data_IF_421688784020
#
_entry.id   IF_421688784020
#
_cell.length_a   1.000
_cell.length_b   1.000
_cell.length_c   1.000
_cell.angle_alpha   90.00
_cell.angle_beta   90.00
_cell.angle_gamma   90.00
#
_symmetry.space_group_name_H-M   'P 1'
#
loop_
_entity.id
_entity.type
_entity.pdbx_description
1 polymer ?
#
# COMPACT_ATOMS: atom_id res chain seq x y z
N UNK A 1 -3.83 9.90 -18.77
CA UNK A 1 -4.00 10.61 -17.99
C UNK A 1 -3.17 10.87 -17.00
N UNK A 2 -2.55 12.51 -16.82
CA UNK A 2 -1.16 12.67 -16.70
C UNK A 2 -1.59 12.78 -14.74
N UNK A 3 -0.92 13.00 -13.56
CA UNK A 3 -1.05 13.28 -12.65
C UNK A 3 -0.66 14.46 -12.06
N UNK A 4 -1.14 14.89 -11.17
CA UNK A 4 -0.88 16.43 -10.69
C UNK A 4 -0.23 16.39 -9.89
N UNK A 5 1.14 16.00 -9.52
CA UNK A 5 1.59 16.45 -8.40
C UNK A 5 3.17 15.64 -8.08
N UNK A 6 4.02 15.59 -9.29
CA UNK A 6 5.53 15.24 -9.08
C UNK A 6 6.35 14.32 -8.06
N UNK A 7 5.54 13.48 -7.27
CA UNK A 7 6.52 13.09 -5.84
C UNK A 7 6.03 11.38 -6.37
N UNK A 8 5.20 10.92 -6.54
CA UNK A 8 5.09 9.73 -6.99
C UNK A 8 4.74 9.15 -8.85
N UNK A 9 6.18 8.15 -9.15
CA UNK A 9 6.12 7.75 -10.21
C UNK A 9 4.61 7.03 -11.18
N UNK A 10 4.28 7.27 -11.78
CA UNK A 10 3.40 6.52 -12.96
C UNK A 10 3.56 4.87 -12.34
N UNK A 11 2.65 4.32 -12.09
CA UNK A 11 2.65 3.28 -11.81
C UNK A 11 2.73 2.65 -10.18
N UNK A 12 3.16 3.39 -9.48
CA UNK A 12 3.58 3.65 -8.16
C UNK A 12 2.04 4.00 -7.39
N UNK A 13 2.03 3.75 -6.52
CA UNK A 13 0.70 4.24 -5.25
C UNK A 13 1.69 4.25 -4.29
N UNK A 14 1.10 5.38 -3.37
CA UNK A 14 1.64 5.78 -1.82
C UNK A 14 0.45 5.72 -1.33
N UNK A 15 0.57 5.02 0.01
CA UNK A 15 -0.61 5.07 0.92
C UNK A 15 0.41 5.48 2.50
N UNK A 16 -0.19 6.10 3.53
CA UNK A 16 0.70 6.09 4.79
C UNK A 16 0.00 4.58 5.32
N UNK A 17 1.47 4.25 6.05
CA UNK A 17 1.22 3.31 6.73
C UNK A 17 0.57 3.01 8.51
N UNK A 18 0.43 4.58 8.81
CA UNK A 18 -0.62 5.01 9.71
C UNK A 18 -2.15 4.60 9.72
N UNK A 19 -2.70 4.65 8.63
CA UNK A 19 -3.82 4.61 7.88
C UNK A 19 -4.56 2.55 9.15
N UNK A 20 -4.96 2.87 10.14
CA UNK A 20 -5.34 1.72 10.51
C UNK A 20 -7.12 2.31 11.10
N UNK A 21 -7.37 0.82 11.28
CA UNK A 21 -8.67 0.69 11.27
C UNK A 21 -10.04 1.96 11.33
N UNK A 22 -9.51 2.09 12.95
CA UNK A 22 -10.33 3.81 13.03
C UNK A 22 -10.18 5.18 12.02
N UNK A 23 -9.52 4.52 11.23
CA UNK A 23 -8.93 6.55 10.71
C UNK A 23 -9.14 5.87 8.96
N UNK A 24 -9.97 4.75 8.53
CA UNK A 24 -10.25 4.35 7.47
C UNK A 24 -12.07 3.91 7.41
N UNK A 25 -12.71 4.31 6.20
CA UNK A 25 -14.01 4.21 5.94
C UNK A 25 -14.46 2.85 6.52
N UNK A 26 -13.91 1.77 6.15
CA UNK A 26 -14.12 0.34 5.83
C UNK A 26 -13.50 -0.50 6.84
N UNK A 27 -12.81 -0.03 8.32
CA UNK A 27 -12.70 -0.33 9.36
C UNK A 27 -10.94 -1.00 9.23
N UNK A 28 -10.36 -1.27 7.93
CA UNK A 28 -9.73 -1.83 7.41
C UNK A 28 -8.61 -1.68 7.88
N UNK A 29 -6.83 -2.08 7.76
CA UNK A 29 -5.74 -1.43 8.11
C UNK A 29 -4.99 -1.16 6.70
N UNK A 30 -4.20 -0.57 6.12
CA UNK A 30 -3.86 -0.47 4.91
C UNK A 30 -2.70 -1.95 4.85
N UNK A 31 -2.36 -2.12 5.55
CA UNK A 31 -1.85 -3.75 6.00
C UNK A 31 -2.41 -4.79 5.25
N UNK A 32 -3.72 -4.53 5.21
CA UNK A 32 -4.55 -5.18 4.43
C UNK A 32 -4.55 -5.85 3.35
N UNK A 33 -3.89 -4.78 2.51
CA UNK A 33 -3.68 -4.65 1.33
C UNK A 33 -2.12 -5.78 1.18
N UNK A 34 -1.24 -5.87 1.91
CA UNK A 34 0.23 -6.61 2.11
C UNK A 34 -0.12 -7.86 2.24
N UNK A 35 1.01 -8.46 1.91
CA UNK A 35 1.42 -10.64 1.96
C UNK A 35 1.87 -10.46 2.98
N UNK A 36 1.65 -11.88 3.63
CA UNK A 36 2.53 -12.17 4.71
C UNK A 36 3.69 -13.38 3.98
N UNK A 37 4.23 -12.87 3.25
CA UNK A 37 5.52 -13.69 2.33
C UNK A 37 6.88 -12.63 3.49
N UNK A 38 7.86 -14.16 4.24
CA UNK A 38 8.98 -13.44 4.90
C UNK A 38 9.64 -13.37 3.80
N UNK A 39 11.00 -12.18 4.27
CA UNK A 39 11.91 -11.69 3.29
C UNK A 39 13.19 -12.77 3.50
N UNK A 40 13.43 -12.84 2.16
CA UNK A 40 14.87 -14.07 2.04
C UNK A 40 15.61 -13.42 3.03
N UNK A 41 15.86 -12.45 3.24
CA UNK A 41 17.23 -11.83 4.29
C UNK A 41 16.54 -11.19 5.52
N UNK A 42 17.00 -12.31 6.31
CA UNK A 42 16.39 -12.19 7.67
C UNK A 42 14.99 -12.53 8.30
N UNK A 43 14.05 -13.05 7.38
CA UNK A 43 12.59 -13.09 8.16
C UNK A 43 11.51 -12.17 8.06
N UNK A 44 12.61 -11.26 7.91
CA UNK A 44 10.72 -9.83 8.09
C UNK A 44 9.92 -9.97 7.13
N UNK A 45 8.99 -8.61 7.52
CA UNK A 45 7.78 -8.43 6.42
C UNK A 45 8.00 -8.19 5.28
N UNK A 46 7.03 -8.84 4.20
CA UNK A 46 7.23 -7.90 2.47
C UNK A 46 6.51 -6.74 2.42
N UNK A 47 6.44 -5.45 2.83
CA UNK A 47 5.52 -4.68 3.00
C UNK A 47 5.79 -4.46 1.27
N UNK A 48 6.84 -3.89 1.06
CA UNK A 48 7.17 -3.38 -0.12
C UNK A 48 6.83 -4.55 -1.71
N UNK A 49 6.48 -5.58 -1.25
CA UNK A 49 6.58 -6.61 -2.60
C UNK A 49 4.96 -7.24 -2.74
N UNK A 50 4.41 -5.80 -2.71
CA UNK A 50 2.70 -5.94 -3.24
C UNK A 50 2.23 -5.26 -4.46
N UNK A 51 1.50 -6.55 -5.10
CA UNK A 51 0.74 -5.30 -6.46
C UNK A 51 -0.56 -4.98 -5.95
N UNK A 52 -0.94 -3.66 -6.36
CA UNK A 52 -2.70 -3.33 -5.91
C UNK A 52 -2.88 -2.45 -7.42
N UNK A 53 -4.37 -2.75 -7.83
CA UNK A 53 -5.59 -2.21 -8.04
C UNK A 53 -5.85 -0.62 -7.92
N UNK A 54 -6.03 0.09 -8.81
CA UNK A 54 -6.63 1.30 -8.20
C UNK A 54 -7.89 1.42 -8.84
N UNK A 55 -8.95 1.62 -8.30
CA UNK A 55 -10.59 2.06 -9.40
C UNK A 55 -10.80 3.19 -9.13
N UNK A 56 -11.97 4.07 -9.73
CA UNK A 56 -12.84 4.70 -9.13
C UNK A 56 -13.64 4.33 -8.68
N UNK A 57 -14.48 5.03 -7.39
CA UNK A 57 -15.03 4.59 -6.68
C UNK A 57 -16.36 5.53 -6.97
#
# INVERSE_FOLDING_TARGET
MKSSGGRVRSGLVLVPFGWVGARTKDMKTVNALTNDQATDFGGGVAFYDTMVQVEKI
#
